data_IF_366171952466
#
_entry.id   IF_366171952466
#
_cell.length_a   1.000
_cell.length_b   1.000
_cell.length_c   1.000
_cell.angle_alpha   90.00
_cell.angle_beta   90.00
_cell.angle_gamma   90.00
#
_symmetry.space_group_name_H-M   'P 1'
#
loop_
_entity.id
_entity.type
_entity.pdbx_description
1 polymer ?
#
# COMPACT_ATOMS: atom_id res chain seq x y z
N UNK A 1 15.46 14.00 1.49
CA UNK A 1 17.24 13.59 1.63
C UNK A 1 16.83 13.09 2.92
N UNK A 2 17.77 11.83 2.83
CA UNK A 2 18.08 10.72 3.70
C UNK A 2 19.19 10.75 5.06
N UNK A 3 19.26 9.96 5.93
CA UNK A 3 19.87 10.26 7.09
C UNK A 3 19.55 10.87 8.23
N UNK A 4 18.51 11.19 8.41
CA UNK A 4 17.50 11.87 9.16
C UNK A 4 16.80 11.11 10.06
N UNK A 5 16.95 10.01 10.43
CA UNK A 5 15.96 9.03 11.28
C UNK A 5 16.92 9.52 12.99
N UNK A 6 17.80 9.95 13.08
CA UNK A 6 17.99 9.97 14.51
C UNK A 6 18.24 10.90 14.90
N UNK A 7 18.18 12.26 13.72
CA UNK A 7 18.20 13.99 14.24
C UNK A 7 16.52 13.66 14.68
N UNK A 8 15.52 12.72 14.50
CA UNK A 8 13.76 12.75 14.73
C UNK A 8 13.42 11.61 15.63
N UNK A 9 14.82 11.03 16.84
CA UNK A 9 14.79 10.36 17.17
C UNK A 9 15.08 10.88 18.96
N UNK A 10 15.13 10.34 19.70
CA UNK A 10 14.90 10.63 20.88
C UNK A 10 15.44 9.00 22.10
N UNK A 11 16.23 9.28 23.21
CA UNK A 11 16.57 8.42 24.26
C UNK A 11 16.84 9.30 25.62
N UNK A 12 16.20 9.02 26.53
CA UNK A 12 16.22 9.64 27.78
C UNK A 12 17.70 9.25 28.51
N UNK A 13 17.71 10.94 28.77
CA UNK A 13 18.65 11.52 29.27
C UNK A 13 20.36 11.70 28.26
N UNK A 14 20.08 11.73 26.51
CA UNK A 14 20.76 11.16 26.20
C UNK A 14 20.88 12.36 24.82
N UNK A 15 21.68 12.75 24.16
CA UNK A 15 22.05 13.81 23.29
C UNK A 15 21.72 13.66 22.10
N UNK A 16 20.92 14.44 20.63
CA UNK A 16 20.95 13.74 19.55
C UNK A 16 22.38 13.32 18.60
N UNK A 17 21.75 12.54 18.19
CA UNK A 17 23.18 11.77 17.63
C UNK A 17 23.57 12.93 16.20
N UNK A 18 24.76 13.46 16.01
CA UNK A 18 24.99 14.37 14.81
C UNK A 18 24.96 13.25 13.51
N UNK A 19 24.38 13.05 12.71
CA UNK A 19 24.58 12.35 11.41
C UNK A 19 24.81 13.16 10.59
N UNK A 20 26.16 13.71 9.76
CA UNK A 20 26.26 14.57 8.71
C UNK A 20 26.42 14.11 7.84
N UNK A 21 25.97 15.10 6.33
CA UNK A 21 26.47 14.33 4.92
C UNK A 21 27.43 13.72 4.85
N UNK A 22 27.71 12.20 3.92
CA UNK A 22 28.95 12.21 3.76
C UNK A 22 29.65 12.81 2.68
N UNK A 23 30.83 12.51 2.66
CA UNK A 23 31.77 12.39 1.02
C UNK A 23 31.32 11.04 0.50
N UNK A 24 31.67 11.23 -0.94
CA UNK A 24 31.68 9.88 -1.81
C UNK A 24 33.16 8.99 -1.34
N UNK A 25 34.33 9.37 -0.57
CA UNK A 25 35.22 9.21 -0.25
C UNK A 25 34.91 7.95 0.83
N UNK A 26 34.18 8.76 2.11
CA UNK A 26 33.75 8.40 3.07
C UNK A 26 33.31 7.20 3.28
N UNK A 27 31.50 7.81 1.76
CA UNK A 27 30.56 6.56 1.74
C UNK A 27 30.98 5.63 1.38
N UNK A 28 32.28 5.32 0.56
CA UNK A 28 32.88 4.23 -0.31
C UNK A 28 33.32 3.25 0.54
N UNK A 29 34.24 4.09 1.43
CA UNK A 29 34.98 3.57 2.40
C UNK A 29 33.91 2.80 3.78
N UNK A 30 32.91 3.51 4.26
CA UNK A 30 32.11 2.78 4.79
C UNK A 30 30.90 1.82 4.52
N UNK A 31 30.94 1.92 3.01
CA UNK A 31 30.32 0.88 2.65
C UNK A 31 30.98 -0.57 2.51
N UNK A 32 31.98 -0.34 2.25
CA UNK A 32 32.51 -1.51 2.06
C UNK A 32 33.07 -2.11 3.51
N UNK A 33 33.82 -1.39 4.26
CA UNK A 33 34.01 -1.83 5.67
C UNK A 33 32.67 -2.71 5.94
N UNK A 34 31.20 -1.69 6.14
CA UNK A 34 29.77 -2.50 6.96
C UNK A 34 29.64 -3.52 5.99
N UNK A 35 29.78 -3.76 4.39
CA UNK A 35 29.43 -4.88 3.66
C UNK A 35 29.99 -6.09 4.30
N UNK A 36 31.36 -6.24 4.74
CA UNK A 36 32.06 -7.18 5.27
C UNK A 36 31.98 -7.90 6.89
N UNK A 37 31.56 -6.57 7.51
CA UNK A 37 31.09 -7.17 8.69
C UNK A 37 29.65 -7.27 8.52
N UNK A 38 28.81 -6.99 7.72
CA UNK A 38 27.20 -7.75 7.93
C UNK A 38 27.40 -8.87 7.19
N UNK A 39 28.56 -9.28 5.84
CA UNK A 39 28.79 -10.79 4.99
C UNK A 39 29.44 -11.59 6.48
N UNK A 40 29.98 -11.11 7.25
CA UNK A 40 30.67 -11.98 8.42
C UNK A 40 29.55 -12.05 9.96
N UNK A 41 28.38 -11.17 10.04
CA UNK A 41 27.50 -11.52 11.00
C UNK A 41 26.20 -12.36 10.13
N UNK A 42 25.99 -12.12 8.60
CA UNK A 42 24.86 -12.98 8.19
C UNK A 42 26.03 -14.05 7.04
N UNK A 43 26.55 -14.95 7.35
CA UNK A 43 27.34 -15.86 6.73
C UNK A 43 26.37 -16.32 5.58
N UNK A 44 25.30 -16.49 5.62
CA UNK A 44 24.93 -17.74 4.80
C UNK A 44 23.61 -16.60 4.34
N UNK A 45 23.60 -15.48 4.26
CA UNK A 45 23.02 -14.62 3.59
C UNK A 45 23.63 -13.81 2.13
N UNK A 46 22.73 -13.04 1.54
CA UNK A 46 23.32 -12.31 0.04
C UNK A 46 23.34 -10.54 0.94
N UNK A 47 24.04 -10.45 1.04
CA UNK A 47 24.32 -8.60 1.73
C UNK A 47 24.37 -7.70 0.43
N UNK A 48 23.57 -7.30 0.07
CA UNK A 48 23.72 -5.91 -1.15
C UNK A 48 23.29 -4.39 -0.64
N UNK A 49 24.52 -3.57 -0.91
CA UNK A 49 24.46 -2.12 -0.97
C UNK A 49 23.28 -1.83 -1.87
N UNK A 50 22.17 -1.13 -1.71
CA UNK A 50 21.32 -0.14 -2.97
C UNK A 50 22.05 0.35 -4.10
N UNK A 51 21.90 0.23 -5.03
CA UNK A 51 22.49 1.63 -6.25
C UNK A 51 21.92 2.63 -5.86
N UNK A 52 22.94 3.62 -5.72
CA UNK A 52 22.34 4.92 -5.63
C UNK A 52 22.15 5.98 -6.84
N UNK A 53 21.70 7.02 -6.64
CA UNK A 53 21.46 7.59 -7.57
C UNK A 53 22.59 8.20 -8.19
N UNK A 54 23.10 8.27 -10.05
CA UNK A 54 24.17 8.76 -10.46
C UNK A 54 24.54 10.10 -10.06
N UNK A 55 26.18 10.48 -9.88
CA UNK A 55 26.39 12.17 -9.58
C UNK A 55 25.87 12.85 -8.38
N UNK A 56 25.57 11.67 -7.08
CA UNK A 56 25.50 12.10 -5.57
C UNK A 56 26.95 12.60 -5.36
N UNK A 57 26.87 14.10 -4.89
CA UNK A 57 28.10 15.09 -4.18
C UNK A 57 28.10 14.44 -2.96
N UNK A 58 27.06 14.16 -2.26
CA UNK A 58 26.93 13.88 -0.93
C UNK A 58 26.06 12.54 -0.65
N UNK A 59 25.70 11.79 0.53
CA UNK A 59 25.41 10.73 0.90
C UNK A 59 24.44 10.82 2.51
N UNK A 60 23.25 10.61 2.75
CA UNK A 60 23.43 10.63 4.31
C UNK A 60 23.22 9.20 4.74
N UNK A 61 22.87 8.05 4.17
CA UNK A 61 22.64 7.05 4.84
C UNK A 61 23.31 5.89 4.01
N UNK A 62 23.33 4.78 3.99
CA UNK A 62 23.82 3.84 3.49
C UNK A 62 22.77 2.52 3.61
N UNK A 63 22.14 2.20 2.74
CA UNK A 63 20.79 1.13 2.57
C UNK A 63 21.40 -0.28 2.39
N UNK A 64 21.62 -1.00 3.37
CA UNK A 64 22.11 -2.90 3.04
C UNK A 64 20.76 -3.73 3.28
N UNK A 65 20.42 -4.64 2.17
CA UNK A 65 19.40 -5.15 2.12
C UNK A 65 20.41 -6.91 2.48
N UNK A 66 19.45 -7.47 3.36
CA UNK A 66 19.94 -8.91 3.27
C UNK A 66 18.74 -9.82 3.23
N UNK A 67 19.08 -11.12 2.49
CA UNK A 67 18.48 -12.06 2.47
C UNK A 67 18.13 -12.62 4.23
N UNK A 68 17.21 -13.55 4.37
CA UNK A 68 16.93 -13.98 5.77
C UNK A 68 15.28 -14.38 5.46
N UNK A 69 15.34 -15.96 5.92
CA UNK A 69 13.95 -16.75 5.93
C UNK A 69 12.63 -16.03 6.58
N UNK A 70 11.63 -15.91 6.43
CA UNK A 70 10.28 -15.04 6.77
C UNK A 70 10.43 -14.81 8.49
N UNK A 71 10.92 -16.24 9.20
CA UNK A 71 10.69 -16.53 10.48
C UNK A 71 12.05 -15.84 11.19
N UNK A 72 13.02 -15.68 10.58
CA UNK A 72 14.14 -15.08 10.96
C UNK A 72 14.10 -13.53 11.30
N UNK A 73 13.93 -13.43 12.49
CA UNK A 73 14.44 -12.13 13.24
C UNK A 73 15.53 -11.30 13.70
N UNK A 74 15.51 -9.61 12.89
CA UNK A 74 16.71 -9.40 13.23
C UNK A 74 17.08 -9.22 14.72
N UNK A 75 18.05 -9.53 15.56
CA UNK A 75 18.48 -9.13 16.86
C UNK A 75 19.30 -7.33 16.68
N UNK A 76 18.77 -6.48 16.65
CA UNK A 76 19.35 -4.91 16.16
C UNK A 76 20.34 -4.88 17.25
N UNK A 77 19.95 -5.24 18.55
CA UNK A 77 20.70 -5.07 19.48
C UNK A 77 22.12 -5.49 19.44
N UNK A 78 22.07 -7.18 19.41
CA UNK A 78 23.42 -7.59 19.21
C UNK A 78 24.26 -7.44 17.75
N UNK A 79 23.56 -7.01 16.55
CA UNK A 79 23.95 -6.37 15.43
C UNK A 79 24.98 -4.85 15.81
N UNK A 80 24.02 -4.20 16.25
CA UNK A 80 24.28 -3.07 16.55
C UNK A 80 25.79 -2.97 17.33
N UNK A 81 25.64 -3.98 18.35
CA UNK A 81 27.36 -4.00 19.33
C UNK A 81 28.28 -4.68 18.59
N UNK A 82 28.10 -5.54 17.42
CA UNK A 82 29.14 -5.90 16.49
C UNK A 82 29.43 -5.38 15.81
N UNK A 83 28.66 -4.08 14.89
CA UNK A 83 29.06 -2.96 13.82
C UNK A 83 29.95 -1.91 14.80
N UNK A 84 29.57 -1.84 16.37
CA UNK A 84 30.31 -0.97 16.91
C UNK A 84 29.49 0.41 16.99
N UNK A 85 28.27 0.28 16.64
CA UNK A 85 27.36 1.49 16.32
C UNK A 85 26.77 2.34 17.66
N UNK A 86 27.05 3.57 17.64
CA UNK A 86 26.34 4.33 19.38
C UNK A 86 24.50 4.19 19.11
N UNK A 87 24.23 4.10 17.93
CA UNK A 87 22.85 4.33 18.22
C UNK A 87 22.46 3.43 17.46
N UNK A 88 20.91 2.85 18.24
CA UNK A 88 20.14 2.07 17.51
C UNK A 88 18.68 2.29 17.41
N UNK A 89 17.82 2.40 16.31
CA UNK A 89 16.18 2.26 15.91
C UNK A 89 15.77 1.15 15.34
N UNK A 90 14.73 0.86 16.43
CA UNK A 90 14.32 -0.53 15.94
C UNK A 90 12.60 -0.44 16.82
N UNK A 91 11.75 -0.95 15.63
CA UNK A 91 10.46 -1.33 16.44
C UNK A 91 10.05 -2.09 17.41
N UNK A 92 9.19 -1.63 18.59
CA UNK A 92 9.47 -2.11 19.82
C UNK A 92 8.77 -3.56 19.97
N UNK A 93 8.24 -4.67 19.20
CA UNK A 93 7.29 -5.50 19.35
C UNK A 93 7.87 -6.65 18.20
N UNK A 94 9.42 -7.55 18.22
CA UNK A 94 9.24 -8.70 18.39
C UNK A 94 9.33 -9.29 16.99
N UNK A 95 8.68 -8.83 15.75
CA UNK A 95 9.19 -9.21 14.71
C UNK A 95 9.32 -8.58 13.26
N UNK A 96 10.10 -7.28 13.66
CA UNK A 96 11.06 -6.84 12.89
C UNK A 96 11.95 -7.10 11.89
N UNK A 97 11.78 -6.88 10.52
CA UNK A 97 13.22 -7.23 9.50
C UNK A 97 13.89 -6.25 9.24
N UNK A 98 13.85 -4.68 9.86
CA UNK A 98 14.86 -3.42 9.63
C UNK A 98 15.01 -3.00 11.09
N UNK A 99 16.16 -2.58 10.80
CA UNK A 99 16.42 -1.79 11.92
C UNK A 99 17.34 0.15 11.23
N UNK A 100 18.07 0.90 12.21
CA UNK A 100 18.39 2.07 11.98
C UNK A 100 19.62 1.77 12.79
N UNK A 101 20.59 1.95 12.62
CA UNK A 101 21.67 2.00 13.10
C UNK A 101 22.96 3.30 12.85
N UNK A 102 23.34 4.12 14.47
CA UNK A 102 24.20 5.06 14.10
C UNK A 102 25.73 4.35 14.14
N UNK A 103 26.87 4.58 13.23
CA UNK A 103 27.92 4.05 13.48
C UNK A 103 28.93 5.34 13.03
N UNK A 104 29.82 5.03 13.72
CA UNK A 104 30.73 6.67 13.71
C UNK A 104 31.52 6.68 12.21
N UNK A 105 31.29 8.18 12.09
CA UNK A 105 32.41 8.62 10.90
C UNK A 105 33.34 7.93 10.39
N UNK A 106 34.00 8.09 11.76
CA UNK A 106 35.76 7.92 11.29
C UNK A 106 35.84 6.46 11.37
N UNK A 107 34.84 5.60 11.63
CA UNK A 107 35.03 3.73 11.36
C UNK A 107 35.59 3.46 12.92
N UNK A 108 35.85 4.23 13.64
CA UNK A 108 36.06 3.58 14.98
C UNK A 108 34.46 3.04 15.34
N UNK A 109 34.62 2.52 16.64
CA UNK A 109 33.35 1.59 17.32
C UNK A 109 32.87 2.00 18.64
N UNK A 110 32.05 2.62 18.94
CA UNK A 110 31.26 2.82 19.89
C UNK A 110 31.69 1.83 21.28
N UNK A 111 31.52 2.53 22.35
CA UNK A 111 31.94 1.41 23.93
C UNK A 111 30.84 1.29 24.06
N UNK A 112 29.39 1.83 23.68
CA UNK A 112 28.14 1.06 24.19
C UNK A 112 27.29 1.91 23.00
N UNK A 113 26.14 1.29 23.11
CA UNK A 113 24.75 1.19 22.29
C UNK A 113 23.86 1.51 23.00
N UNK A 114 22.91 2.55 22.50
CA UNK A 114 21.69 3.21 22.69
C UNK A 114 20.79 3.30 22.07
N UNK A 115 19.74 2.29 22.58
CA UNK A 115 18.11 2.40 21.91
C UNK A 115 17.77 4.21 21.54
N UNK A 116 17.49 4.27 20.49
CA UNK A 116 16.77 5.32 19.91
C UNK A 116 15.06 5.06 19.73
N UNK A 117 14.38 6.02 20.29
CA UNK A 117 13.12 5.76 19.40
C UNK A 117 12.28 7.10 18.43
N UNK A 118 11.98 7.19 17.56
CA UNK A 118 11.45 7.79 16.46
C UNK A 118 10.31 8.37 17.45
N UNK A 119 10.15 10.08 17.66
CA UNK A 119 9.12 10.96 17.70
C UNK A 119 8.45 11.34 17.09
N UNK A 120 7.30 10.61 16.41
CA UNK A 120 6.43 11.07 15.63
C UNK A 120 5.73 12.38 15.53
N UNK A 121 6.13 12.88 13.86
CA UNK A 121 5.65 14.05 13.56
C UNK A 121 3.69 14.01 13.14
N UNK A 122 3.25 15.19 13.90
CA UNK A 122 1.84 15.08 13.59
C UNK A 122 1.92 15.62 12.27
N UNK A 123 1.14 14.96 11.31
CA UNK A 123 1.06 15.41 10.22
C UNK A 123 -1.17 15.47 10.58
N UNK A 124 -1.54 17.02 10.47
CA UNK A 124 -2.48 16.92 10.17
C UNK A 124 -3.45 16.53 8.89
N UNK A 125 -3.90 15.48 8.93
CA UNK A 125 -4.48 15.08 7.56
C UNK A 125 -5.66 14.55 8.38
N UNK A 126 -7.23 15.22 7.65
CA UNK A 126 -8.18 14.78 8.06
C UNK A 126 -8.55 12.94 7.43
N UNK A 127 -8.96 12.40 7.96
CA UNK A 127 -9.28 11.24 7.95
C UNK A 127 -9.84 10.56 6.44
N UNK A 128 -9.30 9.81 5.81
CA UNK A 128 -9.29 8.52 4.70
C UNK A 128 -8.64 7.89 4.74
N UNK A 129 -8.66 6.63 5.64
CA UNK A 129 -8.74 5.26 5.68
C UNK A 129 -8.40 5.24 4.20
N UNK A 130 -6.77 5.00 4.20
CA UNK A 130 -6.21 4.09 3.05
C UNK A 130 -5.68 2.79 3.92
N UNK A 131 -6.30 1.48 4.21
CA UNK A 131 -6.56 0.21 4.80
C UNK A 131 -5.47 -0.54 4.10
N UNK A 132 -4.11 -0.85 4.87
CA UNK A 132 -3.28 -1.84 4.75
C UNK A 132 -3.70 -2.94 3.85
N UNK A 133 -2.80 -3.35 2.90
CA UNK A 133 -2.48 -4.49 2.34
C UNK A 133 -1.02 -5.42 3.37
N UNK A 134 -0.86 -6.59 3.74
CA UNK A 134 0.41 -6.91 4.39
C UNK A 134 1.17 -6.75 3.37
N UNK A 135 1.83 -5.88 3.54
CA UNK A 135 3.11 -5.45 2.78
C UNK A 135 4.31 -5.46 3.57
N UNK A 136 5.35 -6.68 3.63
CA UNK A 136 6.70 -6.93 4.82
C UNK A 136 7.84 -6.12 3.82
N UNK A 137 7.58 -5.04 3.48
CA UNK A 137 9.07 -4.41 3.30
C UNK A 137 8.64 -3.03 2.52
N UNK A 138 8.99 -1.59 3.11
CA UNK A 138 8.60 -0.29 3.11
C UNK A 138 7.18 0.31 3.05
N UNK A 139 6.60 0.00 4.70
CA UNK A 139 5.60 0.92 4.72
C UNK A 139 6.27 2.32 5.36
N UNK A 140 6.43 3.39 4.67
CA UNK A 140 6.25 5.13 5.32
C UNK A 140 5.35 5.13 6.61
N UNK A 141 6.25 5.13 7.58
CA UNK A 141 5.56 5.47 8.88
C UNK A 141 4.20 6.30 9.33
N UNK A 142 3.25 4.95 9.63
CA UNK A 142 1.81 5.84 10.70
C UNK A 142 1.72 5.09 11.97
N UNK A 143 2.65 5.52 12.66
CA UNK A 143 2.48 4.88 14.22
C UNK A 143 1.22 5.17 14.41
N UNK A 144 0.51 3.65 14.93
CA UNK A 144 -0.84 4.14 15.46
C UNK A 144 -0.50 4.46 17.21
N UNK A 145 -0.72 5.10 17.95
CA UNK A 145 -1.32 5.69 19.28
C UNK A 145 -1.38 4.77 19.85
N UNK A 146 -0.53 4.29 21.17
CA UNK A 146 -0.76 4.08 22.40
C UNK A 146 -0.25 5.43 23.48
N UNK A 147 -1.01 6.23 24.11
CA UNK A 147 -0.60 7.05 25.05
C UNK A 147 0.88 6.45 26.18
N UNK A 148 1.88 6.99 25.69
CA UNK A 148 2.99 6.94 26.26
C UNK A 148 3.82 8.64 26.33
N UNK A 149 4.08 9.31 27.24
CA UNK A 149 4.59 10.33 27.44
C UNK A 149 5.49 11.16 26.30
N UNK A 150 5.05 12.03 25.66
CA UNK A 150 5.70 13.00 24.29
C UNK A 150 7.12 13.07 25.16
N UNK A 151 8.18 12.18 24.46
CA UNK A 151 9.75 12.86 24.72
C UNK A 151 9.94 13.11 23.34
N UNK A 152 10.79 14.67 23.65
CA UNK A 152 11.31 15.61 22.30
C UNK A 152 12.86 15.19 22.24
N UNK A 153 13.16 15.21 21.23
CA UNK A 153 15.12 15.22 20.74
C UNK A 153 15.44 16.47 21.96
N UNK A 154 16.76 16.11 22.28
CA UNK A 154 17.53 16.59 22.75
C UNK A 154 17.61 17.91 21.92
N UNK A 155 17.61 19.14 22.54
CA UNK A 155 18.60 20.52 21.94
C UNK A 155 19.92 20.05 21.65
N UNK A 156 20.56 19.80 22.27
CA UNK A 156 21.92 19.18 22.40
C UNK A 156 22.18 18.04 21.42
N UNK A 157 23.36 18.26 20.33
CA UNK A 157 23.69 17.60 19.93
C UNK A 157 25.22 16.50 20.55
N UNK A 158 25.46 15.59 19.90
CA UNK A 158 26.69 14.89 20.05
C UNK A 158 28.26 15.46 19.50
N UNK A 159 29.17 16.02 20.30
CA UNK A 159 30.11 16.54 19.11
C UNK A 159 30.91 15.76 18.25
N UNK A 160 31.00 14.31 18.16
CA UNK A 160 31.24 12.90 17.25
C UNK A 160 30.07 12.82 16.12
N UNK A 161 30.40 12.66 14.82
CA UNK A 161 29.32 12.79 13.69
C UNK A 161 29.53 11.48 13.84
N UNK A 162 28.62 10.91 13.33
CA UNK A 162 27.83 9.63 12.98
C UNK A 162 27.12 9.13 11.54
N UNK A 163 26.96 8.00 11.13
CA UNK A 163 26.30 7.65 9.73
C UNK A 163 25.35 6.76 10.33
N UNK A 164 24.40 7.10 9.56
CA UNK A 164 23.24 5.93 9.39
C UNK A 164 23.35 4.78 8.71
N UNK A 165 23.38 3.72 9.03
CA UNK A 165 22.95 2.68 7.96
C UNK A 165 21.89 2.31 8.34
N UNK A 166 20.84 1.83 7.62
CA UNK A 166 19.78 1.08 7.31
C UNK A 166 20.13 -0.22 7.02
N UNK A 167 19.30 -1.12 7.55
CA UNK A 167 19.28 -2.65 7.50
C UNK A 167 17.84 -3.28 7.51
N UNK A 168 17.84 -3.65 5.88
CA UNK A 168 16.80 -4.64 6.19
C UNK A 168 16.90 -5.96 5.57
N UNK A 169 16.27 -6.84 6.16
CA UNK A 169 15.63 -8.21 5.59
C UNK A 169 14.62 -8.23 5.27
N UNK A 170 15.12 -9.34 3.71
CA UNK A 170 13.78 -9.40 2.77
C UNK A 170 14.29 -10.70 2.42
N UNK A 171 13.29 -11.82 1.99
CA UNK A 171 13.27 -12.82 1.38
C UNK A 171 13.40 -12.90 0.59
N UNK A 172 14.53 -14.16 0.46
CA UNK A 172 15.42 -14.71 -0.72
C UNK A 172 15.25 -14.26 -2.36
N UNK A 173 13.55 -14.87 -2.14
CA UNK A 173 12.67 -14.44 -3.91
C UNK A 173 12.63 -13.32 -3.86
N UNK A 174 12.24 -12.69 -3.00
CA UNK A 174 11.93 -10.75 -3.08
C UNK A 174 13.28 -9.86 -3.70
N UNK A 175 14.67 -10.49 -3.19
CA UNK A 175 15.53 -9.72 -3.33
C UNK A 175 15.45 -8.91 -4.66
N UNK A 176 15.65 -9.52 -5.64
CA UNK A 176 15.76 -9.12 -7.03
C UNK A 176 14.64 -7.65 -6.92
N UNK A 177 13.42 -8.15 -6.64
CA UNK A 177 12.45 -6.86 -6.87
C UNK A 177 12.90 -5.84 -5.85
N UNK A 178 12.71 -6.01 -4.77
CA UNK A 178 13.26 -4.91 -3.73
C UNK A 178 14.46 -4.25 -4.26
N UNK A 179 16.05 -4.68 -4.18
CA UNK A 179 16.98 -3.79 -5.03
C UNK A 179 16.54 -3.31 -5.97
N UNK A 180 15.51 -3.97 -7.25
CA UNK A 180 15.40 -2.94 -8.41
C UNK A 180 14.73 -1.62 -7.96
N UNK A 181 13.23 -2.25 -6.93
CA UNK A 181 12.54 -1.25 -6.82
C UNK A 181 12.71 -0.44 -6.12
N UNK A 182 13.89 -0.38 -5.54
CA UNK A 182 14.22 0.90 -3.96
C UNK A 182 15.27 1.58 -4.89
N UNK A 183 16.04 0.85 -5.90
CA UNK A 183 17.52 1.49 -5.88
C UNK A 183 17.41 2.95 -6.97
N UNK A 184 18.28 3.33 -6.64
CA UNK A 184 18.50 4.99 -7.59
C UNK A 184 17.26 5.40 -7.58
N UNK A 185 17.45 5.81 -5.57
CA UNK A 185 17.06 6.67 -4.80
C UNK A 185 15.56 6.73 -4.85
N UNK A 186 14.87 6.37 -5.90
CA UNK A 186 13.47 6.60 -6.13
C UNK A 186 12.54 6.26 -7.11
N UNK A 187 13.19 5.32 -7.76
CA UNK A 187 13.26 4.28 -9.28
C UNK A 187 11.44 4.09 -9.26
N UNK A 188 11.27 2.80 -8.14
CA UNK A 188 10.05 2.76 -8.33
C UNK A 188 8.64 3.53 -8.04
N UNK A 189 9.09 4.63 -7.42
CA UNK A 189 8.41 6.12 -7.64
C UNK A 189 8.30 6.43 -8.53
N UNK A 190 9.39 6.71 -9.37
CA UNK A 190 9.31 7.38 -10.73
C UNK A 190 8.22 6.25 -11.63
N UNK A 191 8.57 5.26 -12.20
CA UNK A 191 7.77 4.29 -12.88
C UNK A 191 6.37 4.26 -12.00
N UNK A 192 6.23 4.15 -10.85
CA UNK A 192 4.97 3.86 -10.47
C UNK A 192 3.85 5.45 -10.90
N UNK A 193 4.88 6.62 -10.61
CA UNK A 193 3.74 7.88 -11.19
C UNK A 193 3.50 7.67 -12.44
N UNK A 194 4.72 7.21 -13.54
CA UNK A 194 3.90 6.96 -14.86
C UNK A 194 3.41 6.25 -15.29
N UNK A 195 3.15 4.95 -14.27
CA UNK A 195 2.14 4.24 -14.57
C UNK A 195 0.98 3.81 -14.02
N UNK A 196 0.43 5.15 -13.33
CA UNK A 196 -0.46 4.86 -12.57
C UNK A 196 -1.79 5.35 -13.44
N UNK A 197 -2.18 6.08 -14.32
CA UNK A 197 -3.11 6.11 -15.28
C UNK A 197 -3.44 5.32 -15.78
N UNK A 198 -2.53 3.92 -16.40
CA UNK A 198 -2.57 2.50 -17.04
C UNK A 198 -3.50 1.80 -16.49
N UNK A 199 -3.17 2.47 -14.73
CA UNK A 199 -4.34 1.10 -13.81
C UNK A 199 -3.26 -0.04 -13.37
N UNK A 200 -1.77 0.31 -13.73
CA UNK A 200 -0.86 -0.64 -13.30
C UNK A 200 0.18 0.33 -12.13
N UNK A 201 0.46 -0.66 -11.07
CA UNK A 201 1.04 -0.30 -9.83
C UNK A 201 2.30 -0.99 -9.73
N UNK A 202 3.17 -0.15 -9.82
CA UNK A 202 4.68 -0.76 -8.98
C UNK A 202 5.06 -0.15 -7.22
N UNK A 203 4.39 -1.08 -6.76
CA UNK A 203 4.80 -1.60 -5.75
C UNK A 203 6.13 -2.19 -4.45
N UNK A 204 5.90 -1.68 -3.49
CA UNK A 204 6.56 -2.75 -2.83
C UNK A 204 6.83 -4.18 -2.94
N UNK A 205 6.09 -4.74 -3.05
CA UNK A 205 5.42 -5.91 -3.24
C UNK A 205 5.39 -6.38 -4.71
N UNK A 206 5.35 -5.97 -5.77
CA UNK A 206 5.40 -6.47 -7.02
C UNK A 206 4.63 -5.71 -8.13
N UNK A 207 4.67 -5.90 -9.16
CA UNK A 207 3.53 -5.25 -10.31
C UNK A 207 2.05 -5.53 -10.33
N UNK A 208 1.50 -4.89 -9.90
CA UNK A 208 -0.20 -4.99 -9.87
C UNK A 208 -0.96 -4.43 -10.70
N UNK A 209 -2.03 -4.52 -11.14
CA UNK A 209 -3.21 -4.47 -12.01
C UNK A 209 -4.11 -3.89 -11.38
N UNK A 210 -4.91 -2.46 -11.37
CA UNK A 210 -5.75 -2.34 -10.49
C UNK A 210 -7.12 -2.14 -11.77
N UNK A 211 -8.00 -2.92 -11.62
CA UNK A 211 -9.35 -3.17 -12.23
C UNK A 211 -10.02 -1.99 -12.56
N UNK A 212 -10.93 -1.72 -13.92
CA UNK A 212 -11.38 -0.32 -14.27
C UNK A 212 -12.40 -0.31 -13.00
N UNK A 213 -12.86 -1.41 -12.94
CA UNK A 213 -14.50 -1.58 -12.44
C UNK A 213 -14.32 -0.91 -10.49
N UNK A 214 -12.96 -1.21 -10.18
CA UNK A 214 -12.85 -0.44 -8.83
C UNK A 214 -12.79 0.95 -9.17
N UNK A 215 -11.80 1.35 -9.92
CA UNK A 215 -12.22 2.92 -10.17
C UNK A 215 -13.25 3.46 -10.44
N UNK A 216 -14.42 3.03 -11.03
CA UNK A 216 -14.98 3.26 -11.26
C UNK A 216 -16.71 3.52 -10.33
N UNK A 217 -16.40 2.64 -9.54
CA UNK A 217 -17.16 2.48 -7.84
C UNK A 217 -16.57 3.94 -6.91
N UNK A 218 -15.73 4.59 -7.15
CA UNK A 218 -15.43 5.87 -6.83
C UNK A 218 -16.21 7.17 -7.25
N UNK A 219 -16.85 7.08 -8.58
CA UNK A 219 -17.21 7.57 -8.90
C UNK A 219 -18.93 7.60 -9.32
N UNK A 220 -19.75 6.20 -8.55
CA UNK A 220 -20.46 6.15 -8.62
C UNK A 220 -21.72 7.16 -7.57
N UNK A 221 -23.01 7.38 -7.90
CA UNK A 221 -23.78 7.88 -6.91
C UNK A 221 -23.35 8.19 -5.26
N UNK A 222 -23.32 6.61 -5.05
CA UNK A 222 -23.53 5.48 -3.56
C UNK A 222 -22.49 5.47 -3.67
N UNK A 223 -21.99 5.52 -1.96
CA UNK A 223 -21.13 4.80 -1.23
C UNK A 223 -20.89 3.77 -1.53
N UNK A 224 -20.43 2.89 -2.30
CA UNK A 224 -19.90 1.50 -2.54
C UNK A 224 -18.95 1.24 -1.29
N UNK A 225 -18.94 0.13 -0.73
CA UNK A 225 -18.23 -0.49 0.54
C UNK A 225 -17.13 -1.73 -0.07
N UNK A 226 -16.26 -1.36 -1.49
CA UNK A 226 -15.46 -2.85 -2.01
C UNK A 226 -14.22 -2.37 -1.52
N UNK A 227 -13.60 -3.05 -1.14
CA UNK A 227 -12.05 -3.19 -1.01
C UNK A 227 -11.26 -3.08 -1.63
N UNK A 228 -10.25 -2.07 -1.46
CA UNK A 228 -9.21 -1.92 -2.98
C UNK A 228 -8.37 -3.70 -3.08
N UNK A 229 -8.44 -4.24 -2.13
CA UNK A 229 -7.72 -5.68 -3.06
C UNK A 229 -8.69 -6.42 -3.26
N UNK A 230 -9.92 -6.19 -3.72
CA UNK A 230 -10.87 -6.85 -4.57
C UNK A 230 -10.86 -6.08 -6.46
N UNK A 231 -9.80 -5.32 -6.34
CA UNK A 231 -9.93 -5.05 -7.70
C UNK A 231 -8.02 -4.44 -8.10
N UNK A 232 -7.17 -5.62 -6.91
CA UNK A 232 -5.89 -5.32 -7.62
C UNK A 232 -5.47 -6.90 -7.86
N UNK A 233 -5.22 -6.92 -8.76
CA UNK A 233 -4.41 -8.16 -9.34
C UNK A 233 -3.19 -8.20 -9.03
N UNK A 234 -2.12 -9.45 -8.61
CA UNK A 234 -1.06 -9.11 -9.10
C UNK A 234 -0.55 -9.94 -10.26
N UNK A 235 0.64 -9.22 -10.96
CA UNK A 235 1.20 -9.82 -12.06
C UNK A 235 2.31 -10.24 -11.72
N UNK A 236 3.43 -9.02 -11.44
CA UNK A 236 4.50 -10.28 -11.05
C UNK A 236 5.79 -9.11 -10.05
N UNK A 237 6.99 -10.32 -9.62
CA UNK A 237 7.55 -10.05 -8.75
C UNK A 237 9.28 -9.72 -9.65
N UNK A 238 9.22 -10.35 -10.71
CA UNK A 238 10.34 -10.61 -11.58
C UNK A 238 10.65 -9.02 -11.82
N UNK A 239 11.47 -8.56 -11.70
CA UNK A 239 12.27 -7.24 -12.22
C UNK A 239 12.42 -7.00 -13.48
N UNK A 240 13.22 -8.21 -14.25
CA UNK A 240 13.41 -8.66 -15.78
C UNK A 240 12.35 -8.39 -16.16
N UNK A 241 11.34 -9.13 -16.06
CA UNK A 241 10.07 -9.36 -17.09
C UNK A 241 9.14 -8.02 -17.15
N UNK A 242 9.23 -7.27 -15.67
CA UNK A 242 8.59 -6.15 -15.69
C UNK A 242 9.28 -4.87 -16.21
N UNK A 243 10.71 -4.73 -16.49
CA UNK A 243 11.47 -3.44 -17.24
C UNK A 243 11.24 -4.46 -18.65
N UNK A 244 11.09 -5.37 -18.99
CA UNK A 244 10.58 -5.75 -20.66
C UNK A 244 9.29 -5.32 -21.25
N UNK A 245 8.38 -5.49 -19.86
CA UNK A 245 6.77 -5.27 -20.19
C UNK A 245 6.74 -3.48 -20.01
N UNK A 246 7.74 -2.88 -20.16
CA UNK A 246 8.13 -1.29 -19.74
C UNK A 246 8.69 -0.70 -21.11
N UNK A 247 9.33 -1.57 -21.75
CA UNK A 247 10.30 -1.02 -23.04
C UNK A 247 11.17 -0.77 -22.38
N UNK A 248 12.11 -1.17 -21.41
CA UNK A 248 12.82 -0.95 -20.44
C UNK A 248 14.33 -2.15 -20.30
N UNK A 249 15.80 -2.00 -21.01
CA UNK A 249 16.39 -2.37 -21.20
C UNK A 249 17.04 -2.91 -19.69
N UNK A 250 17.16 -4.70 -19.69
CA UNK A 250 17.49 -4.96 -18.01
C UNK A 250 18.81 -5.30 -17.66
N UNK A 251 19.80 -5.09 -19.63
CA UNK A 251 21.17 -5.26 -18.81
C UNK A 251 21.61 -3.69 -18.60
N UNK A 252 21.17 -3.13 -19.50
CA UNK A 252 21.35 -1.35 -19.22
C UNK A 252 21.22 -1.29 -17.36
N UNK A 253 20.01 -1.77 -16.89
CA UNK A 253 20.25 -1.61 -15.64
C UNK A 253 21.05 -2.23 -14.38
N UNK A 254 21.34 -3.09 -15.03
CA UNK A 254 22.33 -4.09 -14.43
C UNK A 254 23.75 -3.37 -14.33
N UNK A 255 24.04 -2.76 -15.51
CA UNK A 255 25.44 -2.23 -15.82
C UNK A 255 25.40 -0.85 -15.06
N UNK A 256 24.44 -0.69 -14.90
CA UNK A 256 24.79 1.12 -13.78
C UNK A 256 24.78 2.02 -14.85
N UNK A 257 24.55 3.19 -14.17
CA UNK A 257 24.76 4.78 -15.07
C UNK A 257 25.65 5.12 -14.45
N UNK A 258 26.50 6.15 -15.05
CA UNK A 258 27.10 7.03 -14.61
C UNK A 258 27.11 8.23 -14.07
N UNK A 259 26.03 8.62 -14.97
CA UNK A 259 25.29 10.35 -15.15
C UNK A 259 23.91 10.04 -14.93
N UNK A 260 23.05 11.22 -13.99
CA UNK A 260 21.86 10.88 -14.10
C UNK A 260 21.06 11.54 -15.65
N UNK A 261 21.74 12.01 -16.29
CA UNK A 261 21.32 11.65 -17.56
C UNK A 261 21.07 10.55 -18.20
N UNK A 262 22.23 9.86 -18.45
CA UNK A 262 21.93 8.48 -18.63
C UNK A 262 20.85 7.24 -18.18
N UNK A 263 20.57 7.64 -16.91
CA UNK A 263 19.64 7.00 -16.08
C UNK A 263 17.95 7.78 -16.45
N UNK A 264 18.25 9.14 -16.61
CA UNK A 264 16.73 9.79 -17.06
C UNK A 264 16.47 8.96 -18.31
N UNK A 265 17.99 9.45 -19.48
CA UNK A 265 17.66 8.90 -21.08
C UNK A 265 16.77 6.92 -20.67
N UNK A 266 17.81 6.14 -20.02
CA UNK A 266 16.89 5.05 -19.90
C UNK A 266 15.62 4.53 -19.64
N UNK A 267 14.77 5.59 -18.69
CA UNK A 267 13.82 5.60 -18.06
C UNK A 267 12.69 6.53 -19.07
N UNK A 268 13.31 7.19 -19.94
CA UNK A 268 12.63 8.22 -21.20
C UNK A 268 12.43 6.80 -22.06
N UNK A 269 13.01 6.15 -22.34
CA UNK A 269 12.61 4.67 -22.84
C UNK A 269 11.41 4.23 -23.15
N UNK A 270 10.89 4.20 -21.72
CA UNK A 270 9.95 3.56 -21.32
C UNK A 270 8.63 3.85 -22.07
N UNK A 271 7.85 2.92 -22.26
CA UNK A 271 6.54 3.38 -22.81
C UNK A 271 5.55 3.49 -21.99
N UNK A 272 5.78 4.04 -21.12
CA UNK A 272 5.16 4.95 -19.80
C UNK A 272 5.33 6.66 -20.15
N UNK A 273 6.75 6.79 -20.82
CA UNK A 273 7.00 8.27 -21.04
C UNK A 273 6.47 8.52 -22.46
N UNK A 274 5.02 9.06 -22.59
CA UNK A 274 3.62 9.38 -23.11
C UNK A 274 2.92 10.39 -22.98
N UNK A 275 3.27 10.99 -23.93
CA UNK A 275 2.24 12.51 -23.16
C UNK A 275 1.00 12.88 -23.05
N UNK A 276 0.15 11.08 -23.89
CA UNK A 276 -1.14 11.20 -23.77
C UNK A 276 -1.86 10.00 -22.59
N UNK A 277 -0.63 9.57 -22.00
CA UNK A 277 -0.31 8.93 -20.43
C UNK A 277 -0.48 10.04 -19.64
N UNK A 278 0.46 10.67 -19.72
CA UNK A 278 0.55 11.60 -18.16
C UNK A 278 0.15 12.79 -18.19
N UNK A 279 -0.38 13.58 -19.56
CA UNK A 279 -1.24 14.50 -19.39
C UNK A 279 -2.58 14.89 -18.65
N UNK A 280 -2.52 13.87 -18.13
CA UNK A 280 -4.06 14.13 -17.12
C UNK A 280 -3.75 14.39 -15.78
N UNK A 281 -3.00 15.61 -15.51
CA UNK A 281 -3.50 16.64 -14.30
C UNK A 281 -3.94 17.99 -14.39
N UNK A 282 -5.08 18.52 -13.83
CA UNK A 282 -5.14 19.38 -12.98
C UNK A 282 -4.27 19.76 -11.84
N UNK A 283 -3.29 20.14 -12.35
CA UNK A 283 -2.42 20.78 -10.96
C UNK A 283 -2.92 20.92 -9.56
N UNK A 284 -3.07 19.98 -8.27
CA UNK A 284 -3.47 20.27 -7.18
C UNK A 284 -2.11 20.68 -6.22
N UNK A 285 -2.87 21.51 -5.19
CA UNK A 285 -1.62 22.19 -4.26
C UNK A 285 -0.55 21.19 -2.94
N UNK A 286 -1.62 20.17 -3.21
CA UNK A 286 -1.16 19.41 -2.52
C UNK A 286 0.43 18.41 -2.92
N UNK A 287 0.72 18.29 -4.31
CA UNK A 287 2.12 17.89 -5.24
C UNK A 287 3.25 18.65 -4.82
N UNK A 288 2.19 20.34 -4.54
CA UNK A 288 3.55 21.09 -4.19
C UNK A 288 4.24 21.42 -3.53
N UNK A 289 3.43 21.08 -2.33
CA UNK A 289 4.15 20.73 -1.05
C UNK A 289 5.09 19.63 -1.25
N UNK A 290 4.83 18.49 -1.92
CA UNK A 290 5.88 17.27 -2.01
C UNK A 290 7.37 17.67 -2.62
N UNK A 291 7.04 18.28 -3.93
CA UNK A 291 8.20 18.99 -4.85
C UNK A 291 9.12 19.68 -4.26
N UNK A 292 9.42 20.19 -3.51
CA UNK A 292 10.18 21.18 -2.42
C UNK A 292 11.41 20.39 -1.91
N UNK A 293 10.94 19.08 -1.77
CA UNK A 293 12.22 18.13 -1.24
C UNK A 293 13.31 16.92 -1.35
N UNK A 294 12.79 16.61 -2.89
CA UNK A 294 13.62 14.87 -3.27
C UNK A 294 13.97 15.57 -4.97
N UNK A 295 15.46 15.91 -5.55
CA UNK A 295 16.20 16.19 -6.02
C UNK A 295 16.00 15.25 -7.70
N UNK A 296 16.22 14.08 -7.26
CA UNK A 296 16.17 13.34 -8.73
C UNK A 296 14.92 13.23 -9.53
N UNK A 297 13.39 12.54 -8.42
CA UNK A 297 12.05 12.17 -8.65
C UNK A 297 12.03 13.68 -9.72
N UNK A 298 11.82 15.05 -8.58
CA UNK A 298 11.02 16.16 -9.53
C UNK A 298 11.91 16.62 -10.50
N UNK A 299 13.12 16.64 -10.41
CA UNK A 299 13.83 17.07 -11.73
C UNK A 299 13.30 16.17 -13.09
N UNK A 300 13.55 14.53 -12.58
CA UNK A 300 12.88 14.11 -13.61
C UNK A 300 11.48 14.27 -14.43
N UNK A 301 10.14 14.14 -13.41
CA UNK A 301 9.25 14.42 -14.14
C UNK A 301 8.32 15.71 -14.16
N UNK A 302 9.27 16.80 -13.39
CA UNK A 302 8.48 18.17 -13.60
C UNK A 302 9.69 19.18 -14.07
N UNK A 303 10.81 18.58 -14.85
CA UNK A 303 11.91 19.55 -16.12
C UNK A 303 12.00 18.31 -16.94
N UNK A 304 12.75 17.50 -16.75
CA UNK A 304 13.63 16.37 -17.99
C UNK A 304 12.20 15.52 -18.82
N UNK A 305 11.42 15.06 -18.04
CA UNK A 305 10.41 14.11 -18.90
C UNK A 305 9.70 15.51 -19.77
N UNK A 306 9.10 16.07 -19.44
CA UNK A 306 8.25 17.05 -20.33
C UNK A 306 9.11 17.77 -21.29
N UNK A 307 10.91 18.11 -21.13
CA UNK A 307 11.45 18.91 -22.51
C UNK A 307 11.41 17.20 -23.15
N UNK A 308 12.22 16.00 -22.89
CA UNK A 308 12.29 14.90 -23.71
C UNK A 308 10.98 14.10 -24.51
N UNK A 309 9.79 14.96 -23.97
CA UNK A 309 8.51 15.33 -24.62
C UNK A 309 8.06 15.76 -25.58
N UNK A 310 9.00 17.28 -25.38
CA UNK A 310 8.90 18.21 -25.90
C UNK A 310 7.16 18.77 -25.84
N UNK A 311 7.02 18.89 -24.82
CA UNK A 311 5.80 19.33 -24.37
C UNK A 311 5.90 20.82 -23.26
N UNK A 312 6.87 21.60 -23.58
CA UNK A 312 6.54 23.28 -23.50
C UNK A 312 5.56 24.00 -23.87
N UNK A 313 4.59 23.75 -24.45
CA UNK A 313 3.87 24.41 -24.77
C UNK A 313 2.72 25.02 -23.72
N UNK A 314 2.75 25.86 -23.33
CA UNK A 314 1.62 26.32 -22.35
C UNK A 314 0.06 26.54 -23.15
N UNK A 315 -0.09 24.98 -22.62
CA UNK A 315 -1.11 24.46 -23.31
C UNK A 315 -2.55 24.87 -22.59
N UNK A 316 -3.27 26.01 -23.16
CA UNK A 316 -4.55 25.71 -22.75
C UNK A 316 -5.27 24.67 -22.03
N UNK A 317 -5.68 25.06 -20.71
CA UNK A 317 -6.51 23.70 -19.97
C UNK A 317 -7.60 23.53 -20.84
N UNK A 318 -7.76 22.21 -21.44
CA UNK A 318 -8.61 21.53 -22.00
C UNK A 318 -9.60 21.81 -21.87
N UNK A 319 -10.79 21.95 -22.46
CA UNK A 319 -12.13 22.29 -22.10
C UNK A 319 -12.86 20.83 -21.72
N UNK A 320 -14.23 21.12 -21.27
CA UNK A 320 -14.86 19.98 -20.31
C UNK A 320 -15.01 18.74 -21.66
N UNK A 321 -14.81 18.90 -23.03
CA UNK A 321 -15.56 18.33 -24.03
C UNK A 321 -14.30 17.32 -24.08
N UNK A 322 -13.20 18.50 -24.45
CA UNK A 322 -11.46 17.88 -24.79
C UNK A 322 -11.15 16.70 -23.99
N UNK A 323 -11.07 17.35 -22.10
CA UNK A 323 -10.88 16.26 -21.36
C UNK A 323 -11.84 15.06 -21.25
N UNK A 324 -12.78 15.03 -21.38
CA UNK A 324 -13.64 13.75 -21.87
C UNK A 324 -13.45 12.66 -22.91
N UNK A 325 -12.68 13.59 -24.00
CA UNK A 325 -12.31 12.97 -24.90
C UNK A 325 -11.19 12.46 -24.28
N UNK A 326 -10.27 13.32 -24.17
CA UNK A 326 -8.93 12.56 -23.24
C UNK A 326 -8.76 11.30 -22.81
N UNK A 327 -9.41 11.42 -21.54
CA UNK A 327 -10.00 10.60 -20.64
C UNK A 327 -10.97 9.00 -21.12
N UNK A 328 -11.76 9.45 -21.88
CA UNK A 328 -12.33 7.89 -23.06
C UNK A 328 -10.89 7.68 -23.78
N UNK A 329 -9.74 7.87 -24.54
CA UNK A 329 -8.38 7.83 -24.99
C UNK A 329 -7.96 6.85 -24.29
N UNK A 330 -7.35 7.80 -22.63
CA UNK A 330 -6.57 7.06 -21.87
C UNK A 330 -7.30 5.61 -21.00
N UNK A 331 -8.85 5.80 -21.67
CA UNK A 331 -9.41 4.05 -21.16
C UNK A 331 -9.16 3.30 -21.80
N UNK A 332 -9.41 3.68 -23.68
CA UNK A 332 -8.87 2.66 -24.34
C UNK A 332 -7.27 2.29 -24.26
N UNK A 333 -6.26 3.32 -24.32
CA UNK A 333 -4.58 2.77 -24.29
C UNK A 333 -4.73 1.96 -22.66
N UNK A 334 -5.35 2.00 -21.45
CA UNK A 334 -5.14 1.11 -20.40
C UNK A 334 -5.94 -0.28 -20.47
N UNK A 335 -7.02 -0.40 -21.37
CA UNK A 335 -7.31 -1.40 -21.81
C UNK A 335 -6.11 -2.02 -22.43
N UNK A 336 -5.51 -1.87 -23.57
CA UNK A 336 -4.72 -2.16 -25.01
C UNK A 336 -3.66 -2.59 -23.23
N UNK A 337 -2.90 -1.65 -22.73
CA UNK A 337 -2.12 -2.32 -21.78
C UNK A 337 -2.43 -3.31 -20.87
N UNK A 338 -3.54 -3.56 -20.31
CA UNK A 338 -4.34 -4.55 -19.82
C UNK A 338 -3.95 -5.94 -20.27
N UNK A 339 -4.24 -6.24 -21.42
CA UNK A 339 -4.29 -6.79 -22.51
C UNK A 339 -3.53 -7.64 -22.31
N UNK A 340 -2.51 -6.92 -22.70
CA UNK A 340 -1.02 -6.61 -23.28
C UNK A 340 -0.40 -7.91 -22.25
N UNK A 341 -0.30 -6.94 -20.93
CA UNK A 341 0.13 -7.15 -19.44
C UNK A 341 -0.33 -8.45 -18.95
N UNK A 342 -1.70 -9.05 -18.99
CA UNK A 342 -2.43 -10.45 -18.64
C UNK A 342 -1.57 -11.41 -19.71
N UNK A 343 -1.71 -11.00 -21.44
CA UNK A 343 -1.00 -11.93 -21.84
C UNK A 343 0.29 -12.62 -21.80
N UNK A 344 1.00 -11.06 -21.60
CA UNK A 344 2.83 -11.26 -21.16
C UNK A 344 2.80 -12.03 -19.73
N UNK A 345 1.76 -11.97 -18.98
CA UNK A 345 1.93 -12.77 -17.69
C UNK A 345 1.06 -13.92 -17.15
N UNK A 346 0.16 -14.26 -18.34
CA UNK A 346 -0.22 -15.18 -18.15
C UNK A 346 -1.52 -15.32 -17.03
N UNK A 347 -2.07 -14.35 -17.15
CA UNK A 347 -3.27 -14.06 -16.14
C UNK A 347 -4.54 -13.73 -16.23
N UNK A 348 -4.95 -13.84 -17.61
CA UNK A 348 -6.25 -13.38 -17.99
C UNK A 348 -7.81 -14.21 -17.29
N UNK A 349 -7.29 -15.43 -16.68
CA UNK A 349 -8.30 -16.27 -16.58
C UNK A 349 -8.04 -16.04 -14.41
N UNK A 350 -7.10 -15.60 -14.05
CA UNK A 350 -7.63 -14.59 -12.49
C UNK A 350 -8.11 -13.57 -12.65
N UNK A 351 -7.38 -12.47 -13.92
CA UNK A 351 -8.48 -11.13 -14.14
C UNK A 351 -9.92 -11.21 -14.43
N UNK A 352 -10.28 -12.53 -14.95
CA UNK A 352 -11.46 -12.28 -15.15
C UNK A 352 -12.44 -12.91 -13.97
N UNK A 353 -11.94 -13.55 -13.58
CA UNK A 353 -12.64 -14.65 -12.02
C UNK A 353 -12.78 -13.08 -11.10
N UNK A 354 -11.73 -12.17 -10.85
CA UNK A 354 -11.33 -11.77 -10.00
C UNK A 354 -12.42 -10.43 -10.73
N UNK A 355 -12.63 -9.99 -11.94
CA UNK A 355 -13.59 -8.92 -12.43
C UNK A 355 -14.97 -9.28 -12.03
N UNK A 356 -15.06 -10.41 -12.91
CA UNK A 356 -16.24 -11.28 -12.41
C UNK A 356 -17.45 -11.09 -10.98
N UNK A 357 -16.22 -11.66 -10.24
CA UNK A 357 -16.47 -11.83 -8.71
C UNK A 357 -16.51 -10.12 -8.50
N UNK A 358 -15.90 -9.24 -8.82
CA UNK A 358 -15.85 -7.47 -8.65
C UNK A 358 -17.21 -7.10 -8.90
N UNK A 359 -17.64 -7.22 -10.14
CA UNK A 359 -18.94 -6.76 -10.69
C UNK A 359 -20.19 -7.16 -10.18
N UNK A 360 -20.16 -8.42 -9.45
CA UNK A 360 -21.18 -9.28 -9.27
C UNK A 360 -21.59 -8.07 -7.77
N UNK A 361 -19.95 -8.31 -7.26
CA UNK A 361 -20.40 -7.38 -5.45
C UNK A 361 -21.06 -5.88 -6.08
N UNK A 362 -20.07 -5.36 -6.66
CA UNK A 362 -20.81 -4.42 -6.78
C UNK A 362 -22.20 -3.95 -7.29
N UNK A 363 -22.36 -4.78 -8.27
CA UNK A 363 -24.16 -4.99 -8.47
C UNK A 363 -25.31 -5.27 -7.60
N UNK A 364 -24.15 -6.00 -6.49
CA UNK A 364 -25.14 -6.33 -5.61
C UNK A 364 -25.21 -5.01 -4.39
N UNK A 365 -24.57 -4.62 -4.30
CA UNK A 365 -24.25 -3.14 -3.22
C UNK A 365 -25.32 -2.29 -4.02
N UNK A 366 -25.66 -2.03 -5.53
CA UNK A 366 -26.36 -0.94 -5.66
C UNK A 366 -27.81 -1.48 -5.82
N UNK A 367 -27.82 -2.71 -6.36
CA UNK A 367 -29.32 -3.51 -6.07
C UNK A 367 -29.53 -2.91 -4.19
N UNK A 368 -28.96 -3.11 -3.45
CA UNK A 368 -29.57 -3.12 -1.98
C UNK A 368 -29.51 -1.59 -1.55
N UNK A 369 -28.91 -0.78 -2.45
CA UNK A 369 -28.95 1.19 -2.57
C UNK A 369 -30.18 1.31 -3.41
N UNK A 370 -30.65 0.73 -3.89
CA UNK A 370 -32.27 0.97 -4.50
C UNK A 370 -33.20 0.25 -3.65
N UNK A 371 -33.20 -1.01 -3.35
CA UNK A 371 -33.77 -1.16 -2.56
C UNK A 371 -33.99 -0.80 -0.80
N UNK A 372 -33.07 0.09 -0.45
CA UNK A 372 -32.97 0.33 0.88
C UNK A 372 -34.26 1.74 1.21
N UNK A 373 -34.56 2.72 -0.08
CA UNK A 373 -36.19 3.40 0.06
C UNK A 373 -37.07 2.86 0.28
N UNK A 374 -37.50 1.90 -0.91
CA UNK A 374 -38.54 1.19 -0.69
C UNK A 374 -39.07 0.06 0.63
N UNK A 375 -37.60 -0.15 1.23
CA UNK A 375 -37.65 -0.83 2.32
C UNK A 375 -38.16 0.15 3.42
N UNK A 376 -37.50 1.00 3.65
CA UNK A 376 -37.73 2.26 4.28
C UNK A 376 -39.58 3.11 4.18
N UNK A 377 -39.89 2.64 3.39
CA UNK A 377 -41.53 3.15 3.02
C UNK A 377 -42.26 2.38 3.44
N UNK A 378 -41.68 0.75 3.22
CA UNK A 378 -42.87 -0.26 4.02
C UNK A 378 -43.07 -0.29 5.28
N UNK A 379 -41.60 -0.77 6.07
CA UNK A 379 -41.07 -0.90 6.84
C UNK A 379 -41.22 0.54 8.62
N UNK A 380 -41.00 1.27 7.81
CA UNK A 380 -41.31 2.67 8.40
C UNK A 380 -39.89 2.56 9.61
N UNK A 381 -38.86 1.92 9.39
CA UNK A 381 -37.61 1.43 9.93
C UNK A 381 -36.57 2.73 9.69
N UNK A 382 -35.68 3.22 10.44
CA UNK A 382 -34.69 3.68 10.54
C UNK A 382 -33.35 3.47 10.79
N UNK A 383 -31.99 3.64 10.58
CA UNK A 383 -30.78 3.50 10.77
C UNK A 383 -30.66 2.38 10.84
N UNK A 384 -30.14 1.67 12.37
CA UNK A 384 -29.78 0.22 12.42
C UNK A 384 -30.95 -1.17 12.04
N UNK A 385 -31.88 -0.65 12.46
CA UNK A 385 -33.46 -1.37 12.51
C UNK A 385 -32.97 -1.44 10.60
N UNK A 386 -33.28 -0.40 9.76
CA UNK A 386 -32.92 -0.46 8.55
C UNK A 386 -31.93 -1.38 7.83
N UNK A 387 -30.65 -0.99 8.10
CA UNK A 387 -29.62 -2.08 8.02
C UNK A 387 -29.85 -3.12 7.91
N UNK A 388 -30.09 -3.40 9.24
CA UNK A 388 -30.85 -5.48 9.17
C UNK A 388 -31.75 -5.48 8.39
N UNK A 389 -32.74 -4.99 8.34
CA UNK A 389 -33.64 -5.32 6.80
C UNK A 389 -32.85 -5.43 5.54
N UNK A 390 -32.25 -4.73 5.22
CA UNK A 390 -31.42 -4.56 3.89
C UNK A 390 -30.56 -5.72 3.72
N UNK A 391 -29.69 -6.05 5.26
CA UNK A 391 -28.96 -7.12 5.00
C UNK A 391 -29.78 -8.78 4.90
N UNK A 392 -31.28 -9.19 5.30
CA UNK A 392 -31.75 -9.89 5.52
C UNK A 392 -32.26 -9.58 3.59
N UNK A 393 -32.69 -8.93 2.72
CA UNK A 393 -32.86 -9.05 1.46
C UNK A 393 -31.56 -9.89 0.87
N UNK A 394 -30.06 -8.61 1.37
CA UNK A 394 -29.47 -9.30 0.90
C UNK A 394 -29.21 -11.23 0.89
N UNK A 395 -29.89 -11.52 1.89
CA UNK A 395 -29.25 -13.12 2.56
C UNK A 395 -30.62 -14.24 2.33
N UNK A 396 -31.69 -13.50 2.33
CA UNK A 396 -32.86 -14.70 2.20
C UNK A 396 -33.45 -14.26 0.99
N UNK A 397 -33.07 -13.11 0.08
CA UNK A 397 -34.02 -12.88 -1.67
C UNK A 397 -33.24 -13.61 -2.44
N UNK A 398 -34.35 -14.59 -3.37
CA UNK A 398 -33.67 -15.40 -4.83
C UNK A 398 -34.54 -14.37 -5.62
N UNK A 399 -33.83 -14.56 -6.90
CA UNK A 399 -34.76 -14.02 -7.96
C UNK A 399 -34.45 -15.49 -9.05
N UNK A 400 -35.97 -15.36 -9.39
CA UNK A 400 -35.87 -16.81 -10.59
C UNK A 400 -35.28 -16.18 -11.87
N UNK A 401 -35.08 -16.72 -13.19
CA UNK A 401 -34.92 -16.80 -14.54
C UNK A 401 -35.53 -15.69 -15.17
N UNK A 402 -36.81 -15.36 -14.71
CA UNK A 402 -37.61 -14.96 -15.22
C UNK A 402 -37.46 -13.39 -14.33
N UNK A 403 -36.64 -12.84 -13.63
CA UNK A 403 -36.73 -11.99 -12.92
C UNK A 403 -37.41 -11.61 -11.22
N UNK A 404 -38.30 -12.47 -11.00
CA UNK A 404 -39.25 -12.35 -10.02
C UNK A 404 -38.60 -12.72 -8.91
N UNK A 405 -38.46 -11.95 -7.67
CA UNK A 405 -37.70 -12.25 -6.49
C UNK A 405 -39.07 -13.12 -6.02
N UNK A 406 -38.10 -14.15 -4.56
CA UNK A 406 -38.89 -14.64 -3.86
C UNK A 406 -38.03 -15.39 -2.75
N UNK A 407 -38.64 -15.73 -1.71
CA UNK A 407 -37.89 -15.74 -0.33
C UNK A 407 -37.27 -17.44 -0.22
N UNK A 408 -35.96 -17.17 0.23
CA UNK A 408 -35.59 -18.78 0.02
C UNK A 408 -35.25 -19.02 1.12
N UNK A 409 -35.29 -20.57 1.33
CA UNK A 409 -35.21 -21.78 2.57
C UNK A 409 -33.94 -21.56 3.26
N UNK A 410 -32.92 -20.85 2.65
CA UNK A 410 -31.41 -20.53 3.39
C UNK A 410 -30.99 -19.68 3.16
N UNK A 411 -30.25 -19.04 3.74
CA UNK A 411 -29.40 -17.73 3.67
C UNK A 411 -27.79 -17.82 2.55
N UNK A 412 -28.20 -16.96 2.28
CA UNK A 412 -26.59 -17.04 1.06
C UNK A 412 -25.72 -16.13 2.21
N UNK A 413 -24.58 -16.14 1.70
CA UNK A 413 -23.83 -14.94 2.58
C UNK A 413 -23.44 -14.24 1.92
N UNK A 414 -22.82 -13.24 2.13
CA UNK A 414 -22.95 -11.55 1.66
C UNK A 414 -22.49 -11.90 0.24
N UNK A 415 -21.79 -13.12 0.03
CA UNK A 415 -20.80 -12.57 -1.71
C UNK A 415 -21.78 -13.81 -2.50
N UNK A 416 -22.85 -14.50 -1.80
CA UNK A 416 -24.05 -15.52 -2.54
C UNK A 416 -25.33 -14.67 -3.27
N UNK A 417 -25.00 -13.53 -2.62
CA UNK A 417 -26.65 -12.66 -2.87
C UNK A 417 -27.04 -12.32 -3.80
N UNK A 418 -27.96 -12.71 -4.91
CA UNK A 418 -28.81 -12.66 -6.05
C UNK A 418 -29.41 -11.15 -6.34
N UNK A 419 -29.08 -10.39 -5.33
CA UNK A 419 -29.77 -8.74 -5.58
C UNK A 419 -29.51 -8.15 -6.72
N UNK A 420 -28.54 -8.72 -7.28
CA UNK A 420 -27.93 -8.12 -8.63
C UNK A 420 -28.77 -8.54 -9.81
N UNK A 421 -29.58 -8.78 -9.47
CA UNK A 421 -31.17 -10.03 -10.61
C UNK A 421 -31.68 -8.93 -10.83
N UNK A 422 -32.07 -8.09 -10.02
CA UNK A 422 -33.62 -6.58 -9.64
C UNK A 422 -32.62 -5.66 -10.62
N UNK A 423 -31.57 -5.53 -10.93
CA UNK A 423 -30.76 -4.51 -11.68
C UNK A 423 -31.74 -4.04 -13.10
N UNK A 424 -32.29 -3.33 -13.61
CA UNK A 424 -31.99 -3.25 -15.14
C UNK A 424 -30.67 -3.43 -16.32
N UNK A 425 -30.77 -3.09 -17.44
CA UNK A 425 -29.91 -3.46 -17.80
C UNK A 425 -28.62 -2.31 -17.85
N UNK A 426 -29.20 -1.51 -17.69
CA UNK A 426 -28.18 -0.09 -17.61
C UNK A 426 -27.42 -0.32 -15.83
N UNK A 427 -27.82 -1.15 -15.11
CA UNK A 427 -27.50 -1.06 -13.79
C UNK A 427 -27.17 0.13 -12.80
N UNK A 428 -28.23 1.14 -13.15
CA UNK A 428 -28.78 2.56 -12.58
C UNK A 428 -29.86 1.85 -12.09
N UNK A 429 -31.18 1.20 -12.34
CA UNK A 429 -32.30 1.46 -11.47
C UNK A 429 -32.85 -0.11 -11.31
N UNK A 430 -33.84 -0.39 -10.80
CA UNK A 430 -34.50 -1.68 -10.51
C UNK A 430 -35.39 -1.64 -12.07
N UNK A 431 -35.23 -3.49 -12.33
CA UNK A 431 -36.14 -4.04 -13.62
C UNK A 431 -37.52 -3.57 -13.48
N UNK A 432 -38.07 -3.90 -12.31
CA UNK A 432 -39.91 -3.82 -12.31
C UNK A 432 -40.00 -3.44 -10.89
N UNK A 433 -39.69 -2.19 -10.89
CA UNK A 433 -39.81 -1.51 -9.72
C UNK A 433 -40.92 -1.67 -8.70
N UNK A 434 -41.91 -1.78 -9.62
CA UNK A 434 -43.82 -1.96 -9.21
C UNK A 434 -43.47 -3.25 -8.14
N UNK A 435 -42.71 -4.48 -8.99
CA UNK A 435 -43.38 -5.74 -8.31
C UNK A 435 -42.06 -6.06 -7.36
N UNK A 436 -40.45 -5.34 -7.33
CA UNK A 436 -39.55 -5.27 -6.01
C UNK A 436 -40.34 -4.55 -4.56
N UNK A 437 -41.65 -3.53 -5.08
CA UNK A 437 -42.19 -2.86 -4.22
C UNK A 437 -43.28 -3.57 -3.29
N UNK A 438 -43.82 -3.79 -4.28
CA UNK A 438 -44.75 -5.25 -3.57
C UNK A 438 -44.50 -6.22 -3.26
N UNK A 439 -43.40 -6.99 -3.88
CA UNK A 439 -42.66 -7.96 -3.14
C UNK A 439 -42.19 -7.31 -1.56
N UNK A 440 -41.55 -5.86 -1.36
CA UNK A 440 -41.01 -5.38 -0.17
C UNK A 440 -41.86 -5.33 0.74
N UNK A 441 -42.88 -4.71 0.25
CA UNK A 441 -44.25 -4.58 1.33
C UNK A 441 -45.03 -6.05 1.66
N UNK A 442 -45.05 -6.92 1.14
CA UNK A 442 -45.38 -8.25 1.73
C UNK A 442 -44.30 -9.11 2.49
N UNK A 443 -42.88 -8.70 2.19
CA UNK A 443 -42.04 -9.79 2.42
C UNK A 443 -41.04 -9.26 3.53
N UNK A 444 -41.01 -7.87 4.07
CA UNK A 444 -39.97 -7.75 4.76
C UNK A 444 -39.79 -7.49 6.25
N UNK A 445 -41.26 -7.94 6.79
CA UNK A 445 -40.98 -8.43 8.31
C UNK A 445 -40.80 -9.95 8.35
N UNK A 446 -41.04 -10.95 7.63
CA UNK A 446 -40.53 -12.03 7.80
C UNK A 446 -39.34 -12.58 7.16
N UNK A 447 -38.52 -11.38 6.58
CA UNK A 447 -37.34 -11.80 6.35
C UNK A 447 -36.72 -11.31 7.46
N UNK A 448 -36.84 -10.28 7.95
CA UNK A 448 -36.37 -9.79 9.32
C UNK A 448 -36.31 -10.76 10.32
N UNK A 449 -37.85 -11.21 10.49
CA UNK A 449 -37.65 -12.43 11.12
C UNK A 449 -36.58 -13.66 11.26
N UNK A 450 -36.51 -14.05 9.81
CA UNK A 450 -35.27 -15.24 9.60
C UNK A 450 -34.29 -14.74 9.69
N UNK A 451 -33.80 -13.99 9.12
CA UNK A 451 -32.59 -12.95 9.57
C UNK A 451 -32.06 -13.03 11.22
N UNK A 452 -33.10 -12.72 12.54
CA UNK A 452 -32.85 -12.62 13.77
C UNK A 452 -32.89 -14.08 14.33
N UNK A 453 -33.95 -15.04 13.55
CA UNK A 453 -32.87 -16.81 13.93
C UNK A 453 -32.07 -17.41 13.73
N UNK A 454 -31.89 -16.35 12.62
CA UNK A 454 -30.20 -17.22 11.98
C UNK A 454 -29.05 -16.25 12.90
N UNK A 455 -29.36 -15.32 13.48
CA UNK A 455 -28.51 -14.37 13.99
C UNK A 455 -28.46 -15.16 15.90
N UNK A 456 -29.44 -15.47 16.31
CA UNK A 456 -29.48 -16.34 17.11
C UNK A 456 -29.01 -17.68 17.31
N UNK A 457 -29.35 -18.75 16.15
CA UNK A 457 -28.77 -19.89 16.11
C UNK A 457 -27.01 -19.79 15.75
N UNK A 458 -26.14 -18.75 15.59
CA UNK A 458 -25.24 -18.53 15.38
C UNK A 458 -24.50 -18.14 16.99
N UNK A 459 -25.32 -17.25 17.58
CA UNK A 459 -24.39 -17.21 18.90
C UNK A 459 -23.83 -18.52 19.71
N UNK A 460 -22.60 -18.50 20.36
CA UNK A 460 -21.91 -19.56 20.77
C UNK A 460 -23.31 -19.38 22.01
N UNK A 461 -23.60 -20.86 22.67
CA UNK A 461 -24.28 -21.04 24.18
C UNK A 461 -23.72 -20.78 25.16
N UNK A 462 -23.43 -19.93 25.52
CA UNK A 462 -22.78 -20.26 27.07
C UNK A 462 -22.89 -21.23 27.25
N UNK A 463 -21.94 -21.81 27.59
CA UNK A 463 -21.78 -23.23 28.69
C UNK A 463 -22.48 -22.94 29.84
N UNK A 464 -23.23 -23.02 30.51
CA UNK A 464 -23.55 -22.71 31.82
C UNK A 464 -22.37 -23.31 32.70
N UNK A 465 -21.45 -22.44 33.49
CA UNK A 465 -20.64 -22.76 34.24
C UNK A 465 -21.05 -22.95 35.22
N UNK A 466 -22.01 -24.32 36.38
CA UNK A 466 -22.02 -24.28 37.34
C UNK A 466 -21.61 -23.57 38.08
N UNK A 467 -22.67 -22.52 39.17
CA UNK A 467 -21.91 -22.23 40.48
C UNK A 467 -21.45 -22.43 41.05
N UNK A 468 -21.33 -23.89 41.17
CA UNK A 468 -20.66 -24.65 42.67
C UNK A 468 -19.77 -25.07 42.40
N UNK A 469 -18.20 -24.43 41.80
CA UNK A 469 -17.34 -25.05 42.43
C UNK A 469 -16.26 -24.01 42.71
N UNK A 470 -16.55 -23.21 44.18
CA UNK A 470 -15.62 -22.62 44.40
C UNK A 470 -14.54 -23.38 45.43
N UNK A 471 -13.20 -23.42 44.28
CA UNK A 471 -12.02 -24.13 45.14
C UNK A 471 -11.94 -23.16 46.59
N UNK A 472 -11.87 -23.87 47.44
CA UNK A 472 -10.95 -23.37 48.51
C UNK A 472 -9.57 -22.85 48.44
N UNK A 473 -9.42 -21.93 48.70
CA UNK A 473 -7.86 -21.72 48.65
C UNK A 473 -7.50 -22.42 49.84
N UNK A 474 -6.54 -22.85 50.43
CA UNK A 474 -5.33 -22.83 51.12
C UNK A 474 -4.76 -22.05 52.23
N UNK A 475 -4.99 -21.56 52.89
CA UNK A 475 -4.69 -20.48 54.27
C UNK A 475 -3.23 -21.33 54.07
N UNK A 476 -2.06 -20.15 54.20
CA UNK A 476 -0.81 -19.88 54.45
C UNK A 476 -1.06 -19.62 56.29
N UNK A 477 -0.21 -20.19 56.72
CA UNK A 477 -0.11 -19.78 58.30
C UNK A 477 1.61 -19.68 58.58
N UNK A 478 2.35 -19.03 59.74
CA UNK A 478 3.28 -18.19 59.43
C UNK A 478 4.67 -18.63 58.98
#
# INVERSE_FOLDING_TARGET
MGGTAFTQAAATGQPTLRTPRMSPEDYARLKTKYAEELRQYFPHSTVEALKEAPGKTDFGDIDFVITAPVDQKLDSLDLARKLGAKGVIYSSGGGYRRCHLAVPLDGSKATEVIPYKHIGGRSNRPGKEVRSMPSTSCQIYKAQLTNSSQQQPSETFTEEAYVQLDIELVRPEHMPWFSWYASYGDLGGILGRMARNLGLIIADSGLLLRLQELDDTKKQEYKLQIADKNGLLWLSEDPIKVMELLNLFPSRFYAGFNTVEEMYAWLGQSRLAAADVLRIKRNTSVDRMKQNKRTIYSTFMDSWLPDHLGLHVEMEEPNDEEYLAEKAALRIKRQEYRDEALDYFDKRAEYEGMRDALVLSINNQIAKHLLRPLVAKHSGSKDLKLSEINRAFGRWVGCSDRGVPYVKEEAHSDEESELHNFLNDEKKGLRDEALVDEFVAKHWEELKYLERERAKALRPQKEDVDPCMKVSSPVADP
#
